data_IF_094334988580
#
_entry.id   IF_094334988580
#
_cell.length_a   1.000
_cell.length_b   1.000
_cell.length_c   1.000
_cell.angle_alpha   90.00
_cell.angle_beta   90.00
_cell.angle_gamma   90.00
#
_symmetry.space_group_name_H-M   'P 1'
#
loop_
_entity.id
_entity.type
_entity.pdbx_description
1 polymer ?
#
# COMPACT_ATOMS: atom_id res chain seq x y z
N UNK A 1 -25.42 -14.75 -38.55
CA UNK A 1 -26.30 -13.32 -37.75
C UNK A 1 -24.60 -12.33 -37.87
N UNK A 2 -23.94 -10.95 -38.68
CA UNK A 2 -22.54 -11.06 -38.02
C UNK A 2 -22.46 -10.03 -36.59
N UNK A 3 -21.52 -10.31 -35.94
CA UNK A 3 -21.47 -9.79 -34.91
C UNK A 3 -21.28 -8.42 -35.06
N UNK A 4 -22.13 -7.73 -33.70
CA UNK A 4 -22.48 -6.46 -33.46
C UNK A 4 -20.95 -6.27 -32.85
N UNK A 5 -20.34 -5.26 -33.82
CA UNK A 5 -19.10 -4.35 -33.47
C UNK A 5 -19.41 -3.89 -32.69
N UNK A 6 -18.94 -3.36 -31.39
CA UNK A 6 -18.74 -2.39 -30.39
C UNK A 6 -17.73 -1.73 -30.22
N UNK A 7 -18.21 -0.29 -30.13
CA UNK A 7 -17.19 1.21 -30.38
C UNK A 7 -16.50 0.84 -29.35
N UNK A 8 -15.05 1.14 -29.31
CA UNK A 8 -13.53 0.71 -28.52
C UNK A 8 -12.94 2.38 -28.44
N UNK A 9 -12.86 2.48 -27.53
CA UNK A 9 -11.78 3.69 -27.33
C UNK A 9 -10.49 3.84 -27.59
N UNK A 10 -9.97 4.30 -28.61
CA UNK A 10 -8.45 4.04 -28.80
C UNK A 10 -7.56 5.44 -27.64
N UNK A 11 -6.87 4.70 -27.19
CA UNK A 11 -5.32 5.92 -27.25
C UNK A 11 -4.73 6.31 -28.36
N UNK A 12 -3.88 7.39 -28.09
CA UNK A 12 -3.07 8.17 -29.17
C UNK A 12 -2.54 7.16 -30.08
N UNK A 13 -1.41 7.03 -29.10
CA UNK A 13 -0.63 5.34 -29.94
C UNK A 13 -1.34 4.62 -30.74
N UNK A 14 -2.28 4.11 -30.65
CA UNK A 14 -2.92 3.28 -31.04
C UNK A 14 -4.02 3.89 -32.19
N UNK A 15 -3.89 5.18 -32.12
CA UNK A 15 -4.94 5.82 -33.58
C UNK A 15 -4.03 6.02 -34.76
N UNK A 16 -2.70 6.25 -33.89
CA UNK A 16 -1.22 6.33 -34.84
C UNK A 16 -1.39 5.45 -35.82
N UNK A 17 -1.36 4.08 -35.26
CA UNK A 17 -1.16 2.65 -35.61
C UNK A 17 -2.69 2.47 -36.56
N UNK A 18 -2.99 2.66 -36.37
CA UNK A 18 -4.57 2.89 -37.34
C UNK A 18 -4.40 3.39 -38.34
N UNK A 19 -3.90 4.81 -38.21
CA UNK A 19 -3.54 5.88 -39.71
C UNK A 19 -2.24 5.12 -40.70
N UNK A 20 -0.99 4.92 -40.04
CA UNK A 20 -0.42 3.91 -40.76
C UNK A 20 -0.78 2.80 -41.49
N UNK A 21 -1.62 2.09 -40.63
CA UNK A 21 -2.14 0.79 -41.75
C UNK A 21 -3.14 0.90 -42.40
N UNK A 22 -4.04 2.34 -42.33
CA UNK A 22 -4.36 2.52 -43.83
C UNK A 22 -3.91 2.77 -44.83
N UNK A 23 -2.63 3.74 -44.59
CA UNK A 23 -1.75 4.53 -45.43
C UNK A 23 -1.50 3.37 -46.13
N UNK A 24 -0.88 2.14 -45.78
CA UNK A 24 -0.40 1.22 -46.35
C UNK A 24 -1.01 0.42 -47.30
N UNK A 25 -2.39 0.05 -46.63
CA UNK A 25 -3.34 -0.83 -47.78
C UNK A 25 -3.70 0.34 -48.80
N UNK A 26 -3.30 1.55 -48.69
CA UNK A 26 -3.93 2.86 -49.81
C UNK A 26 -2.98 2.54 -50.79
N UNK A 27 -1.63 2.75 -50.19
CA UNK A 27 -0.36 2.09 -51.28
C UNK A 27 -0.30 1.14 -52.10
N UNK A 28 -1.12 -0.44 -51.49
CA UNK A 28 -1.49 -1.73 -52.01
C UNK A 28 -2.01 -1.82 -53.12
N UNK A 29 -3.38 -0.44 -52.79
CA UNK A 29 -4.31 -0.72 -53.85
C UNK A 29 -3.87 -0.08 -54.84
N UNK A 30 -3.40 1.42 -54.49
CA UNK A 30 -2.75 2.40 -55.49
C UNK A 30 -1.71 1.11 -56.68
N UNK A 31 -0.81 0.33 -56.20
CA UNK A 31 -0.31 -0.28 -56.89
C UNK A 31 -0.56 -1.69 -57.56
N UNK A 32 -1.86 -2.08 -57.02
CA UNK A 32 -2.40 -3.15 -57.57
C UNK A 32 -1.31 -4.72 -57.02
N UNK A 33 -0.96 -4.13 -56.45
CA UNK A 33 0.07 -5.49 -55.38
C UNK A 33 0.71 -5.20 -54.47
N UNK A 34 0.73 -6.37 -53.69
CA UNK A 34 1.16 -6.25 -52.03
C UNK A 34 3.10 -5.57 -51.88
N UNK A 35 3.02 -4.93 -51.24
CA UNK A 35 4.28 -3.91 -51.36
C UNK A 35 5.12 -5.09 -50.83
N UNK A 36 5.39 -6.19 -49.96
CA UNK A 36 6.13 -7.24 -49.32
C UNK A 36 5.22 -8.49 -49.77
N UNK A 37 5.61 -9.76 -50.05
CA UNK A 37 5.03 -10.90 -50.01
C UNK A 37 3.91 -10.89 -48.89
N UNK A 38 3.14 -11.91 -49.35
CA UNK A 38 2.18 -12.10 -48.17
C UNK A 38 2.79 -13.93 -47.61
N UNK A 39 3.33 -13.93 -47.99
CA UNK A 39 4.60 -14.97 -46.95
C UNK A 39 4.74 -14.39 -45.72
N UNK A 40 5.74 -13.04 -45.79
CA UNK A 40 6.55 -12.40 -45.14
C UNK A 40 5.44 -11.72 -44.18
N UNK A 41 4.49 -12.43 -42.92
CA UNK A 41 3.26 -11.73 -42.48
C UNK A 41 3.78 -10.63 -41.40
N UNK A 42 5.26 -11.01 -40.49
CA UNK A 42 5.79 -10.50 -39.74
C UNK A 42 6.47 -8.94 -40.38
N UNK A 43 7.12 -8.89 -41.45
CA UNK A 43 7.46 -8.00 -42.17
C UNK A 43 6.24 -7.30 -42.79
N UNK A 44 5.44 -7.51 -42.97
CA UNK A 44 4.42 -6.68 -43.79
C UNK A 44 3.41 -5.53 -42.25
N UNK A 45 3.12 -6.31 -40.86
CA UNK A 45 2.95 -5.66 -39.93
C UNK A 45 3.68 -4.78 -39.52
N UNK A 46 5.31 -5.34 -39.61
CA UNK A 46 6.11 -4.07 -39.22
C UNK A 46 6.07 -2.91 -39.71
N UNK A 47 5.72 -2.91 -41.31
CA UNK A 47 5.69 -1.76 -42.77
C UNK A 47 4.69 -1.25 -41.82
N UNK A 48 3.68 -1.82 -42.35
CA UNK A 48 1.89 -1.48 -42.43
C UNK A 48 1.97 -0.90 -40.96
N UNK A 49 2.34 -1.02 -40.29
CA UNK A 49 2.41 0.14 -38.60
C UNK A 49 3.71 0.84 -38.29
N UNK A 50 4.61 0.63 -38.95
CA UNK A 50 5.46 1.42 -38.76
C UNK A 50 6.79 0.98 -37.17
N UNK A 51 6.29 -0.50 -37.16
CA UNK A 51 7.31 -0.93 -35.89
C UNK A 51 8.23 -1.90 -36.20
N UNK A 52 9.06 -1.77 -35.51
CA UNK A 52 10.40 -2.79 -35.51
C UNK A 52 10.40 -3.91 -35.80
N UNK A 53 9.82 -5.20 -36.36
CA UNK A 53 10.23 -6.49 -36.50
C UNK A 53 10.33 -7.22 -35.10
N UNK A 54 11.16 -7.12 -34.40
CA UNK A 54 11.46 -7.43 -32.78
C UNK A 54 9.95 -7.39 -32.30
N UNK A 55 9.56 -5.96 -32.10
CA UNK A 55 8.58 -5.97 -31.60
C UNK A 55 7.29 -6.46 -31.46
N UNK A 56 7.20 -6.72 -33.29
CA UNK A 56 6.07 -7.73 -33.63
C UNK A 56 5.99 -9.01 -32.99
N UNK A 57 7.08 -9.55 -33.72
CA UNK A 57 7.30 -10.88 -32.85
C UNK A 57 7.41 -11.06 -31.43
N UNK A 58 7.37 -10.15 -30.63
CA UNK A 58 7.91 -10.11 -29.10
C UNK A 58 5.62 -10.50 -28.85
N UNK A 59 5.48 -8.82 -29.49
CA UNK A 59 3.59 -9.36 -29.27
C UNK A 59 3.09 -10.49 -29.62
N UNK A 60 3.16 -10.69 -30.90
CA UNK A 60 3.17 -12.15 -31.07
C UNK A 60 3.55 -13.63 -30.28
N UNK A 61 4.92 -13.55 -29.93
CA UNK A 61 5.03 -14.06 -28.36
C UNK A 61 4.73 -14.61 -27.29
N UNK A 62 3.99 -12.90 -26.85
CA UNK A 62 3.56 -12.78 -25.82
C UNK A 62 1.82 -13.24 -25.54
N UNK A 63 1.36 -12.74 -27.11
CA UNK A 63 0.10 -13.32 -27.24
C UNK A 63 -0.59 -15.10 -27.52
N UNK A 64 0.79 -15.56 -28.02
CA UNK A 64 0.44 -16.72 -28.63
C UNK A 64 1.26 -18.27 -28.10
N UNK A 65 1.96 -17.61 -27.60
CA UNK A 65 2.79 -18.44 -26.83
C UNK A 65 3.90 -19.07 -27.62
N UNK A 66 4.95 -20.20 -26.71
CA UNK A 66 5.97 -20.59 -28.18
C UNK A 66 5.27 -21.51 -29.29
N UNK A 67 4.30 -22.23 -28.83
CA UNK A 67 3.64 -23.47 -29.30
C UNK A 67 2.27 -22.66 -30.44
N UNK A 68 2.22 -21.39 -30.29
CA UNK A 68 1.12 -20.37 -31.43
C UNK A 68 -0.21 -21.18 -31.12
N UNK A 69 -0.53 -21.83 -29.52
CA UNK A 69 -2.10 -22.27 -29.30
C UNK A 69 -2.20 -21.74 -28.17
N UNK A 70 -1.61 -21.15 -27.28
CA UNK A 70 -1.61 -20.26 -26.12
C UNK A 70 -2.49 -18.92 -26.66
N UNK A 71 -3.75 -18.34 -25.92
CA UNK A 71 -4.41 -17.12 -25.85
C UNK A 71 -3.89 -16.39 -24.68
N UNK A 72 -3.06 -16.16 -24.69
CA UNK A 72 -3.06 -15.45 -23.52
C UNK A 72 -3.14 -13.79 -23.54
N UNK A 73 -3.47 -12.67 -22.42
CA UNK A 73 -3.73 -11.50 -22.04
C UNK A 73 -2.62 -10.87 -22.26
N UNK A 74 -2.45 -10.15 -23.26
CA UNK A 74 -1.33 -9.09 -23.19
C UNK A 74 -1.32 -7.93 -22.03
N UNK A 75 -0.45 -7.64 -21.49
CA UNK A 75 -0.33 -6.78 -20.12
C UNK A 75 0.59 -5.34 -20.58
N UNK A 76 0.16 -4.73 -19.99
CA UNK A 76 1.04 -3.01 -20.45
C UNK A 76 2.53 -3.36 -19.59
N UNK A 77 3.44 -3.23 -20.80
CA UNK A 77 4.85 -2.90 -20.14
C UNK A 77 4.95 -1.98 -19.06
N UNK A 78 5.65 -2.44 -17.73
CA UNK A 78 5.64 -1.89 -16.69
C UNK A 78 4.57 -1.97 -15.40
N UNK A 79 3.77 -2.91 -15.66
CA UNK A 79 2.84 -2.85 -14.49
C UNK A 79 3.15 -3.66 -13.26
N UNK A 80 4.58 -4.13 -13.28
CA UNK A 80 5.30 -4.80 -12.14
C UNK A 80 6.32 -3.98 -11.70
N UNK A 81 6.23 -2.81 -11.46
CA UNK A 81 7.37 -1.69 -10.78
C UNK A 81 7.77 -2.12 -9.62
N UNK A 82 9.48 -2.81 -9.69
CA UNK A 82 10.01 -3.23 -8.40
C UNK A 82 9.87 -1.68 -7.28
N UNK A 83 8.98 -1.85 -6.46
CA UNK A 83 9.03 -0.76 -5.43
C UNK A 83 10.03 -0.40 -4.88
N UNK A 84 11.26 0.55 -4.47
CA UNK A 84 11.85 0.31 -3.48
C UNK A 84 11.10 0.29 -1.88
N UNK A 85 11.63 -0.71 -1.69
CA UNK A 85 11.11 -0.62 -0.33
C UNK A 85 11.42 0.25 1.08
N UNK A 86 10.64 0.89 1.58
CA UNK A 86 10.66 2.27 2.24
C UNK A 86 11.98 1.67 3.58
N UNK A 87 12.72 2.11 3.95
CA UNK A 87 13.83 2.09 4.93
C UNK A 87 13.56 0.93 6.13
N UNK A 88 13.18 0.10 6.22
CA UNK A 88 11.98 -1.10 7.13
C UNK A 88 13.20 -2.11 7.50
N UNK A 89 14.55 -2.37 7.26
CA UNK A 89 15.13 -3.71 7.93
C UNK A 89 16.39 -3.13 7.97
N UNK A 90 16.10 -2.59 9.77
CA UNK A 90 17.21 -2.17 11.04
C UNK A 90 17.68 -3.59 11.14
N UNK A 91 19.27 -3.66 11.58
CA UNK A 91 19.76 -4.91 12.22
C UNK A 91 19.47 -5.02 13.40
N UNK A 92 19.39 -6.18 13.94
CA UNK A 92 18.52 -6.59 15.29
C UNK A 92 19.64 -5.70 16.74
N UNK A 93 20.59 -5.11 16.65
CA UNK A 93 20.92 -4.63 17.36
C UNK A 93 19.68 -2.84 17.22
N UNK A 94 19.69 -2.59 15.95
CA UNK A 94 19.01 -1.42 16.00
C UNK A 94 17.70 -1.74 16.65
N UNK A 95 17.15 -2.83 16.41
CA UNK A 95 15.46 -3.51 17.15
C UNK A 95 15.67 -3.09 18.19
N UNK A 96 16.49 -3.56 19.29
CA UNK A 96 16.98 -3.77 20.64
C UNK A 96 17.13 -2.28 21.23
N UNK A 97 17.93 -1.40 20.57
CA UNK A 97 18.53 -0.11 21.23
C UNK A 97 16.87 0.20 21.05
N UNK A 98 16.08 0.65 20.21
CA UNK A 98 14.84 1.37 19.44
C UNK A 98 14.04 0.43 20.93
N UNK A 99 13.64 -0.92 21.08
CA UNK A 99 13.20 -1.62 22.33
C UNK A 99 13.17 -1.21 24.00
N UNK A 100 14.75 -0.81 23.95
CA UNK A 100 15.16 0.07 25.33
C UNK A 100 14.57 1.28 25.00
N UNK A 101 14.93 2.19 24.05
CA UNK A 101 14.53 3.71 24.26
C UNK A 101 13.27 3.67 24.30
N UNK A 102 12.12 2.87 24.20
CA UNK A 102 10.88 2.87 24.29
C UNK A 102 10.54 2.95 26.04
N UNK A 103 11.39 1.70 26.35
CA UNK A 103 11.17 0.91 27.62
C UNK A 103 11.56 2.35 28.70
N UNK A 104 12.38 3.10 28.25
CA UNK A 104 12.71 4.08 28.85
C UNK A 104 11.73 5.19 29.04
N UNK A 105 10.96 5.23 28.09
CA UNK A 105 9.37 6.09 28.27
C UNK A 105 8.38 5.60 29.26
N UNK A 106 8.87 4.15 29.38
CA UNK A 106 7.76 3.51 30.52
C UNK A 106 8.38 3.99 31.64
N UNK A 107 9.60 4.00 31.85
CA UNK A 107 10.32 4.12 33.22
C UNK A 107 10.09 5.36 34.07
N UNK A 108 9.76 6.27 32.80
CA UNK A 108 9.95 7.42 33.51
C UNK A 108 8.18 8.03 33.99
N UNK A 109 7.25 6.87 33.25
CA UNK A 109 5.86 7.04 33.39
C UNK A 109 5.35 8.05 32.35
N UNK A 110 5.81 7.91 30.84
CA UNK A 110 5.71 8.81 29.83
C UNK A 110 5.33 8.06 28.66
N UNK A 111 4.06 8.59 28.39
CA UNK A 111 3.49 7.70 27.14
C UNK A 111 3.96 7.80 25.65
N UNK A 112 4.91 6.59 25.26
CA UNK A 112 5.29 7.33 23.79
C UNK A 112 4.72 7.31 22.57
N UNK A 113 4.64 8.43 22.49
CA UNK A 113 3.43 8.75 21.21
C UNK A 113 4.50 8.77 19.61
N UNK A 114 3.98 8.53 18.60
CA UNK A 114 4.62 7.92 17.51
C UNK A 114 5.67 9.28 16.98
N UNK A 115 5.31 10.68 17.32
CA UNK A 115 5.79 11.69 16.75
C UNK A 115 7.12 12.16 18.42
N UNK A 116 6.65 12.01 19.63
CA UNK A 116 7.63 11.97 20.36
C UNK A 116 8.62 11.19 20.36
N UNK A 117 8.27 9.98 20.03
CA UNK A 117 9.55 8.50 19.98
C UNK A 117 9.97 9.20 18.67
N UNK A 118 9.55 9.49 17.26
CA UNK A 118 10.49 9.57 16.03
C UNK A 118 11.39 10.75 16.20
N UNK A 119 11.03 11.94 16.89
CA UNK A 119 11.86 13.26 17.58
C UNK A 119 13.17 12.45 18.64
N UNK A 120 12.72 11.92 19.71
CA UNK A 120 13.71 11.42 20.70
C UNK A 120 14.99 9.97 20.13
N UNK A 121 14.23 9.18 18.98
CA UNK A 121 15.16 8.43 18.26
C UNK A 121 16.21 9.33 17.32
N UNK A 122 15.50 10.09 16.46
CA UNK A 122 16.50 11.11 15.81
C UNK A 122 17.54 11.51 16.42
N UNK A 123 17.02 12.23 17.51
CA UNK A 123 17.89 12.94 18.57
C UNK A 123 19.22 11.81 19.28
N UNK A 124 18.44 10.83 19.38
CA UNK A 124 19.57 9.18 19.58
C UNK A 124 20.33 8.80 18.91
N UNK A 125 20.16 9.15 17.79
CA UNK A 125 20.80 8.62 16.13
C UNK A 125 19.96 7.62 15.72
N UNK A 126 19.49 6.76 16.37
CA UNK A 126 18.87 5.24 16.14
C UNK A 126 18.21 5.04 15.20
N UNK A 127 17.43 5.87 14.81
CA UNK A 127 16.21 5.82 13.71
C UNK A 127 16.18 7.20 12.75
N UNK A 128 16.08 7.40 11.60
CA UNK A 128 16.02 8.08 10.96
C UNK A 128 14.94 7.67 9.66
N UNK A 129 13.60 7.80 10.03
CA UNK A 129 12.83 7.60 8.84
C UNK A 129 11.32 8.46 9.06
N UNK A 130 10.62 8.12 8.40
CA UNK A 130 9.01 8.58 8.25
C UNK A 130 8.59 8.45 9.07
N UNK A 131 7.33 8.87 9.64
CA UNK A 131 6.32 8.64 10.48
C UNK A 131 5.86 7.46 10.17
N UNK A 132 5.31 7.26 9.18
CA UNK A 132 4.99 5.53 8.16
C UNK A 132 5.59 4.30 8.39
N UNK A 133 6.85 5.42 8.46
CA UNK A 133 7.80 3.64 8.21
C UNK A 133 8.48 3.41 9.69
N UNK A 134 8.14 4.52 10.98
CA UNK A 134 8.19 3.93 12.22
C UNK A 134 7.27 3.27 12.49
N UNK A 135 6.11 3.27 12.26
CA UNK A 135 5.23 2.99 12.65
C UNK A 135 5.08 1.18 11.89
N UNK A 136 5.39 1.27 10.63
CA UNK A 136 5.59 -0.03 10.28
C UNK A 136 6.29 -1.04 10.67
N UNK A 137 7.69 -0.21 11.07
CA UNK A 137 9.07 -0.45 12.00
C UNK A 137 8.33 -1.07 13.37
N UNK A 138 7.54 -0.56 14.10
CA UNK A 138 7.15 -0.95 15.32
C UNK A 138 6.73 -1.96 16.00
N UNK A 139 5.49 -2.37 14.24
CA UNK A 139 4.58 -3.15 13.83
C UNK A 139 5.06 -4.31 14.29
N UNK A 140 5.87 -4.69 13.22
CA UNK A 140 6.32 -5.35 12.58
C UNK A 140 7.86 -6.29 12.86
N UNK A 141 8.66 -5.49 13.33
CA UNK A 141 9.71 -5.75 13.30
C UNK A 141 10.27 -5.81 14.94
N UNK A 142 9.64 -4.75 15.93
CA UNK A 142 9.99 -4.88 17.34
C UNK A 142 8.83 -5.22 18.19
N UNK A 143 7.65 -5.07 17.71
CA UNK A 143 6.96 -6.31 18.40
C UNK A 143 5.60 -5.78 19.00
N UNK A 144 5.68 -3.80 18.98
CA UNK A 144 4.57 -3.09 19.87
C UNK A 144 3.68 -3.30 18.99
N UNK A 145 2.37 -2.95 19.72
CA UNK A 145 1.07 -3.10 19.00
C UNK A 145 0.80 -1.31 19.75
N UNK A 146 -0.39 -0.66 19.00
CA UNK A 146 -1.26 0.43 18.87
C UNK A 146 -2.43 -0.38 20.40
N UNK A 147 -2.32 1.02 20.94
CA UNK A 147 -3.25 1.00 22.18
C UNK A 147 -3.92 2.41 21.85
N UNK A 148 -5.93 2.60 22.10
CA UNK A 148 -6.33 3.67 22.61
C UNK A 148 -5.82 4.12 24.30
N UNK A 149 -4.97 5.01 24.09
CA UNK A 149 -4.52 5.31 25.71
C UNK A 149 -6.24 6.63 26.10
N UNK A 150 -6.33 5.91 27.47
CA UNK A 150 -7.64 6.54 27.96
C UNK A 150 -6.85 7.99 28.25
N UNK A 151 -7.43 8.92 27.46
CA UNK A 151 -7.47 10.60 28.26
C UNK A 151 -7.90 10.83 29.13
N UNK A 152 -8.94 9.85 30.12
CA UNK A 152 -9.65 9.82 30.95
C UNK A 152 -8.80 9.43 31.75
N UNK A 153 -7.81 10.70 32.81
CA UNK A 153 -7.74 10.59 34.17
C UNK A 153 -8.95 10.18 34.70
N UNK A 154 -9.24 9.01 35.06
CA UNK A 154 -10.87 9.04 36.23
C UNK A 154 -10.08 9.89 37.29
N UNK A 155 -10.55 10.82 37.91
CA UNK A 155 -10.68 11.40 39.07
C UNK A 155 -11.19 10.35 40.01
N UNK A 156 -10.23 9.68 40.39
CA UNK A 156 -10.17 9.07 41.45
C UNK A 156 -10.28 9.64 42.60
N UNK A 157 -11.14 9.71 43.29
CA UNK A 157 -11.78 9.97 44.38
C UNK A 157 -10.28 10.15 45.18
N UNK A 158 -9.38 11.25 45.96
CA UNK A 158 -8.24 10.79 46.75
C UNK A 158 -8.73 10.06 47.92
N UNK A 159 -7.67 8.94 48.40
CA UNK A 159 -7.39 8.10 48.53
C UNK A 159 -8.10 8.07 50.21
N UNK A 160 -7.68 9.32 50.61
CA UNK A 160 -8.95 9.89 52.17
C UNK A 160 -10.08 9.89 51.80
N UNK A 161 -10.75 10.66 51.05
CA UNK A 161 -11.86 10.69 50.66
C UNK A 161 -12.64 9.22 50.51
N UNK A 162 -12.26 8.36 49.79
CA UNK A 162 -12.58 7.03 49.39
C UNK A 162 -12.63 6.39 50.74
N UNK A 163 -11.76 6.24 51.58
CA UNK A 163 -12.10 5.92 53.00
C UNK A 163 -13.33 6.29 53.64
N UNK A 164 -13.17 7.35 53.75
CA UNK A 164 -14.35 8.29 54.88
C UNK A 164 -15.66 7.49 53.99
N UNK A 165 -16.06 7.67 53.06
CA UNK A 165 -16.93 6.97 52.07
C UNK A 165 -17.31 5.55 52.21
N UNK A 166 -15.94 4.74 52.40
CA UNK A 166 -16.36 3.36 53.11
C UNK A 166 -16.63 2.90 54.40
N UNK A 167 -15.94 3.96 55.40
CA UNK A 167 -16.79 4.21 56.60
C UNK A 167 -18.19 4.61 57.34
N UNK A 168 -18.42 5.86 55.86
CA UNK A 168 -19.68 6.35 56.28
C UNK A 168 -20.50 4.77 55.47
N UNK A 169 -20.13 3.90 54.70
CA UNK A 169 -21.28 3.21 54.25
C UNK A 169 -21.11 2.01 55.16
N UNK A 170 -20.60 1.72 55.83
CA UNK A 170 -20.13 0.38 56.86
C UNK A 170 -21.01 1.06 58.09
N UNK A 171 -20.79 2.36 58.47
CA UNK A 171 -21.65 3.17 59.69
C UNK A 171 -23.32 2.75 59.32
N UNK A 172 -23.88 3.50 57.75
CA UNK A 172 -24.37 3.57 57.54
C UNK A 172 -25.60 1.82 57.35
N UNK A 173 -25.30 0.71 56.80
CA UNK A 173 -25.40 -0.24 57.00
C UNK A 173 -25.83 -1.10 58.07
N UNK A 174 -25.40 -0.74 59.51
CA UNK A 174 -25.93 -0.48 60.65
C UNK A 174 -27.01 -0.64 61.11
N UNK A 175 -27.38 0.67 60.37
CA UNK A 175 -28.45 1.55 60.56
C UNK A 175 -30.38 0.46 60.43
N UNK A 176 -30.46 -0.11 61.59
CA UNK A 176 -31.62 -0.65 61.45
C UNK A 176 -32.97 0.16 60.99
N UNK A 177 -33.10 1.50 61.87
CA UNK A 177 -34.22 2.03 61.96
C UNK A 177 -33.67 3.41 61.72
N UNK A 178 -34.21 3.83 60.41
CA UNK A 178 -33.67 5.15 59.22
C UNK A 178 -34.30 6.48 59.47
N UNK A 179 -35.68 6.18 60.57
CA UNK A 179 -36.42 7.28 60.93
C UNK A 179 -35.73 7.94 61.82
N UNK A 180 -34.91 7.33 62.50
CA UNK A 180 -34.34 8.04 63.51
C UNK A 180 -32.71 9.01 63.16
N UNK A 181 -32.34 8.73 62.36
CA UNK A 181 -30.85 9.32 61.93
C UNK A 181 -31.56 10.95 61.45
N UNK A 182 -30.87 11.46 62.18
CA UNK A 182 -30.68 13.39 61.66
C UNK A 182 -28.65 13.32 61.06
N UNK A 183 -29.16 14.01 59.94
CA UNK A 183 -27.64 14.20 59.24
C UNK A 183 -27.50 15.68 59.70
#
# INVERSE_FOLDING_TARGET
>A
MPKRIHKTVLNSASRELVINLREYFEQELKNGRSLLPLTNVRGRVADALGIAKSTVSQITKEKFGESSMEENKLLTPNKKRRKNHPVTNPDSFNVDAIRNHIYGYYARNELPTLRKLSNSLREAELFEASLPSLSKLLRHKVGFRYQKADKRKVLMERTDIALARCDFLRKAKQIEDWDKVVF
#
